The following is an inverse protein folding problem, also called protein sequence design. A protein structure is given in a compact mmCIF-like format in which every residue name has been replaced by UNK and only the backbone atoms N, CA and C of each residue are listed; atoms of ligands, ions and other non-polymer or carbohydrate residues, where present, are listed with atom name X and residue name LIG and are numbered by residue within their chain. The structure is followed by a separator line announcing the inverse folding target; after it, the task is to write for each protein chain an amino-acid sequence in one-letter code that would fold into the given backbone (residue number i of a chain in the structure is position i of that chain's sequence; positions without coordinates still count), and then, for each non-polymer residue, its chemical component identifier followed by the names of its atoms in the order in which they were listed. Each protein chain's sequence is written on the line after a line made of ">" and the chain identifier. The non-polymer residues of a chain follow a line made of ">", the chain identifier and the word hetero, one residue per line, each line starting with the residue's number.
data_IF_458796766968
#
_entry.id   IF_458796766968
#
_cell.length_a   1.000
_cell.length_b   1.000
_cell.length_c   1.000
_cell.angle_alpha   90.00
_cell.angle_beta   90.00
_cell.angle_gamma   90.00
#
_symmetry.space_group_name_H-M   'P 1'
#
loop_
_entity.id
_entity.type
_entity.pdbx_description
1 polymer ?
#
# COMPACT_ATOMS: atom_id res chain seq x y z
N UNK A 1 6.18 27.17 -7.52
CA UNK A 1 4.46 26.64 -7.06
C UNK A 1 4.20 25.30 -7.32
N UNK A 2 4.10 24.57 -6.52
CA UNK A 2 4.06 22.56 -5.87
C UNK A 2 4.05 22.03 -7.92
N UNK A 3 5.24 21.19 -7.84
CA UNK A 3 5.76 20.35 -8.65
C UNK A 3 4.02 19.36 -8.33
N UNK A 4 3.22 19.18 -9.33
CA UNK A 4 2.14 17.61 -9.09
C UNK A 4 3.62 16.56 -9.02
N UNK A 5 3.60 16.20 -7.67
CA UNK A 5 4.82 15.20 -7.61
C UNK A 5 3.54 14.12 -7.31
N UNK A 6 3.08 13.38 -8.22
CA UNK A 6 2.65 12.30 -8.16
C UNK A 6 2.15 11.58 -6.48
N UNK A 7 0.98 12.30 -6.28
CA UNK A 7 0.52 12.35 -4.44
C UNK A 7 -0.04 10.75 -3.85
N UNK A 8 0.38 10.21 -3.72
CA UNK A 8 -0.25 8.96 -3.06
C UNK A 8 -1.43 8.96 -2.85
N UNK A 9 -2.39 8.20 -3.36
CA UNK A 9 -3.92 8.36 -3.13
C UNK A 9 -4.04 7.81 -1.87
N UNK A 10 -5.00 8.65 -0.33
CA UNK A 10 -5.32 8.60 0.47
C UNK A 10 -6.56 7.75 0.96
N UNK A 11 -6.37 6.22 1.60
CA UNK A 11 -7.17 5.25 1.80
C UNK A 11 -7.39 5.26 3.04
N UNK A 12 -8.79 5.56 3.63
CA UNK A 12 -8.98 5.55 4.84
C UNK A 12 -9.43 3.94 5.45
N UNK A 13 -8.91 3.90 6.27
CA UNK A 13 -9.05 2.27 7.03
C UNK A 13 -10.07 3.08 8.23
N UNK A 14 -10.76 1.96 8.88
CA UNK A 14 -11.76 1.80 9.63
C UNK A 14 -10.66 1.40 11.18
N UNK A 15 -9.59 0.97 10.79
CA UNK A 15 -9.15 0.06 12.23
C UNK A 15 -7.75 0.60 12.38
N UNK A 16 -7.45 0.78 13.55
CA UNK A 16 -6.30 1.37 14.15
C UNK A 16 -4.86 0.64 13.07
N UNK A 17 -5.00 -0.09 12.96
CA UNK A 17 -4.08 -0.78 11.42
C UNK A 17 -4.99 -2.00 10.80
N UNK A 18 -4.01 -2.11 9.55
CA UNK A 18 -4.68 -2.95 8.13
C UNK A 18 -3.66 -3.73 7.37
N UNK A 19 -3.88 -5.27 7.65
CA UNK A 19 -2.33 -6.09 6.78
C UNK A 19 -2.39 -5.48 5.98
N UNK A 20 -0.95 -5.78 4.98
CA UNK A 20 -0.55 -5.04 3.81
C UNK A 20 -1.56 -5.59 2.33
N UNK A 21 -1.79 -7.09 2.89
CA UNK A 21 -2.33 -7.85 1.14
C UNK A 21 -3.24 -7.37 1.69
N UNK A 22 -4.43 -6.68 2.85
CA UNK A 22 -5.58 -6.47 2.54
C UNK A 22 -6.01 -4.96 1.86
N UNK A 23 -4.96 -3.96 2.38
CA UNK A 23 -4.44 -2.47 2.23
C UNK A 23 -4.57 -2.34 0.52
N UNK A 24 -3.46 -3.42 0.12
CA UNK A 24 -3.04 -3.45 -1.47
C UNK A 24 -4.34 -3.51 -1.98
N UNK A 25 -5.49 -4.29 -1.85
CA UNK A 25 -7.11 -4.53 -2.19
C UNK A 25 -8.09 -3.34 -1.76
N UNK A 26 -7.87 -2.65 -0.81
CA UNK A 26 -8.65 -1.77 -0.15
C UNK A 26 -7.84 -0.68 -1.55
N UNK A 27 -7.00 -0.18 -1.47
CA UNK A 27 -6.36 1.30 -2.43
C UNK A 27 -6.18 0.95 -3.96
N UNK A 28 -6.92 0.00 -4.45
CA UNK A 28 -7.24 -0.60 -5.99
C UNK A 28 -5.78 -0.58 -6.10
N UNK A 29 -4.38 -1.35 -5.22
CA UNK A 29 -3.13 -1.20 -6.14
C UNK A 29 -2.63 -2.31 -6.61
N UNK A 30 -3.60 -3.77 -6.78
CA UNK A 30 -4.18 -4.74 -7.21
C UNK A 30 -5.48 -4.93 -7.31
N UNK A 31 -5.06 -5.42 -9.16
CA UNK A 31 -6.71 -5.89 -9.46
C UNK A 31 -7.26 -7.60 -8.94
N UNK A 32 -6.73 -8.45 -8.33
CA UNK A 32 -7.35 -9.22 -7.55
C UNK A 32 -5.91 -9.85 -6.70
N UNK A 33 -7.00 -10.63 -5.71
CA UNK A 33 -6.25 -10.76 -4.21
C UNK A 33 -5.22 -12.44 -4.55
N UNK A 34 -5.23 -13.04 -5.86
CA UNK A 34 -4.05 -13.85 -6.18
C UNK A 34 -2.95 -12.96 -6.40
N UNK A 35 -2.83 -11.75 -7.08
CA UNK A 35 -2.03 -11.17 -7.37
C UNK A 35 -1.14 -10.69 -6.24
N UNK A 36 -1.79 -10.22 -5.45
CA UNK A 36 -1.05 -9.85 -3.99
C UNK A 36 0.13 -10.99 -3.39
N UNK A 37 0.01 -12.23 -3.93
CA UNK A 37 0.96 -13.17 -3.06
C UNK A 37 2.42 -13.03 -4.05
N UNK A 38 2.34 -13.15 -5.42
CA UNK A 38 3.12 -12.89 -6.27
C UNK A 38 4.18 -11.60 -6.01
N UNK A 39 2.81 -10.16 -5.83
CA UNK A 39 3.68 -9.24 -6.28
C UNK A 39 4.36 -8.47 -5.25
N UNK A 40 4.11 -9.41 -3.80
CA UNK A 40 4.21 -9.42 -2.63
C UNK A 40 5.66 -10.18 -2.11
N UNK A 41 5.34 -11.45 -3.23
CA UNK A 41 6.98 -12.51 -2.96
C UNK A 41 7.80 -11.95 -4.04
N UNK A 42 7.77 -11.49 -4.90
CA UNK A 42 8.77 -10.51 -6.12
C UNK A 42 9.14 -9.78 -5.49
N UNK A 43 8.85 -8.92 -4.61
CA UNK A 43 9.37 -7.77 -3.88
C UNK A 43 8.94 -6.22 -4.62
N UNK A 44 7.78 -6.21 -5.69
CA UNK A 44 7.21 -5.58 -6.18
C UNK A 44 6.56 -4.40 -5.35
N UNK A 45 6.57 -4.66 -3.87
CA UNK A 45 5.37 -3.56 -3.01
C UNK A 45 6.63 -2.98 -2.52
N UNK A 46 6.45 -1.50 -1.97
CA UNK A 46 7.17 -0.91 -1.04
C UNK A 46 6.34 -0.19 0.08
N UNK A 47 6.93 -0.60 1.33
CA UNK A 47 6.33 0.28 2.38
C UNK A 47 7.33 1.52 3.01
N UNK A 48 7.11 2.91 2.73
CA UNK A 48 8.08 3.95 2.77
C UNK A 48 9.13 3.89 2.51
N UNK A 49 9.36 3.36 1.34
CA UNK A 49 10.78 2.97 0.55
C UNK A 49 11.43 1.91 0.86
N UNK A 50 11.05 1.30 1.51
CA UNK A 50 11.38 -0.29 1.82
C UNK A 50 10.79 -1.45 1.27
N UNK A 51 11.54 -2.13 0.78
CA UNK A 51 10.80 -3.63 0.23
C UNK A 51 10.20 -4.38 1.30
N UNK A 52 8.96 -4.77 1.06
CA UNK A 52 8.56 -5.07 1.82
C UNK A 52 7.85 -6.69 1.09
N UNK A 53 8.16 -8.13 1.81
CA UNK A 53 7.82 -9.01 1.05
C UNK A 53 6.76 -9.83 2.24
N UNK A 54 6.68 -8.85 3.05
CA UNK A 54 5.71 -9.91 3.99
C UNK A 54 4.62 -9.56 4.25
N UNK A 55 3.75 -10.37 3.41
CA UNK A 55 1.88 -10.34 3.65
C UNK A 55 0.99 -9.59 4.74
N UNK A 56 1.54 -10.49 5.91
CA UNK A 56 1.21 -9.95 7.28
C UNK A 56 1.98 -8.87 7.67
N UNK A 57 2.57 -8.11 7.25
CA UNK A 57 3.00 -6.51 8.06
C UNK A 57 1.49 -6.01 8.14
N UNK A 58 1.74 -5.23 9.44
CA UNK A 58 0.76 -4.07 9.60
C UNK A 58 1.17 -3.11 9.19
N UNK A 59 -0.07 -1.95 8.18
CA UNK A 59 0.43 -0.94 8.44
C UNK A 59 -1.00 -0.17 9.76
N UNK A 60 0.06 1.32 9.53
CA UNK A 60 -0.61 2.39 10.48
C UNK A 60 -1.02 3.48 9.72
N UNK A 61 -2.02 4.13 10.36
CA UNK A 61 -2.11 5.37 8.90
C UNK A 61 -0.84 6.23 9.44
N UNK A 62 -0.53 6.76 8.20
CA UNK A 62 0.89 7.63 8.01
C UNK A 62 2.08 7.36 6.93
N UNK A 63 1.38 5.27 6.59
CA UNK A 63 2.25 4.77 5.76
C UNK A 63 2.14 4.85 4.29
N UNK A 64 2.63 4.75 3.85
CA UNK A 64 3.21 4.90 2.37
C UNK A 64 3.49 3.38 1.70
N UNK A 65 2.18 2.57 0.72
CA UNK A 65 2.73 1.66 0.17
C UNK A 65 2.40 1.94 -1.14
N UNK A 66 3.89 1.79 -1.69
CA UNK A 66 4.13 1.55 -3.46
C UNK A 66 3.85 0.44 -4.30
N UNK A 67 3.51 0.12 -4.97
CA UNK A 67 3.37 -1.40 -6.03
C UNK A 67 3.41 -0.79 -6.88
N UNK A 68 4.01 -1.59 -8.50
CA UNK A 68 3.70 -1.48 -9.51
C UNK A 68 3.91 -0.65 -10.23
N UNK A 69 3.95 0.89 -9.50
CA UNK A 69 4.29 2.51 -10.13
C UNK A 69 2.98 3.26 -9.43
N UNK A 70 2.09 2.38 -8.44
CA UNK A 70 0.83 3.03 -7.70
C UNK A 70 1.32 3.22 -6.92
N UNK A 71 1.07 4.37 -6.12
CA UNK A 71 1.26 4.46 -4.71
C UNK A 71 -0.08 5.03 -3.95
N UNK A 72 -0.32 4.46 -2.41
CA UNK A 72 -1.25 5.13 -1.80
C UNK A 72 -0.57 5.07 0.06
N UNK A 73 -1.43 5.97 0.11
CA UNK A 73 -0.99 6.53 2.09
C UNK A 73 -2.71 5.76 2.54
N UNK A 74 -1.60 5.19 4.16
CA UNK A 74 -3.16 4.61 4.79
C UNK A 74 -3.43 6.44 5.59
N UNK A 75 -4.90 6.70 5.48
CA UNK A 75 -5.38 7.50 6.07
C UNK A 75 -6.05 7.10 7.40
N UNK A 76 -6.28 7.73 8.53
CA UNK A 76 -7.52 7.66 9.30
C UNK A 76 -8.36 8.03 9.13
N UNK A 77 -9.84 7.70 8.69
CA UNK A 77 -10.68 8.18 8.48
C UNK A 77 -11.85 8.67 9.75
#
# INVERSE_FOLDING_TARGET
>A
MTRPGIEPSDVHIRDASIRLGQFLKLAGLIDSGADAKSVIAEGLVTVNGEVDNRRGRQLCPGDVVVCAGRGARVANG
#
